data_IF_263991275074
#
_entry.id   IF_263991275074
#
_cell.length_a   1.000
_cell.length_b   1.000
_cell.length_c   1.000
_cell.angle_alpha   90.00
_cell.angle_beta   90.00
_cell.angle_gamma   90.00
#
_symmetry.space_group_name_H-M   'P 1'
#
loop_
_entity.id
_entity.type
_entity.pdbx_description
1 polymer ?
#
# COMPACT_ATOMS: atom_id res chain seq x y z
N UNK A 1 25.56 15.34 -3.17
CA UNK A 1 24.05 15.19 -3.31
C UNK A 1 24.35 13.79 -5.17
N UNK A 2 24.34 12.52 -4.79
CA UNK A 2 24.94 11.92 -6.34
C UNK A 2 23.82 11.52 -6.81
N UNK A 3 23.93 12.19 -8.01
CA UNK A 3 22.57 12.16 -8.23
C UNK A 3 22.41 11.20 -9.24
N UNK A 4 21.16 10.32 -8.83
CA UNK A 4 20.94 8.98 -9.55
C UNK A 4 20.87 9.20 -11.08
N UNK A 5 21.54 8.11 -11.87
CA UNK A 5 21.49 8.46 -13.27
C UNK A 5 20.33 7.72 -13.44
N UNK A 6 19.96 7.89 -15.56
CA UNK A 6 18.53 7.49 -15.48
C UNK A 6 18.70 5.82 -15.72
N UNK A 7 17.92 5.02 -15.64
CA UNK A 7 17.35 4.03 -16.10
C UNK A 7 17.63 3.46 -17.33
N UNK A 8 18.80 2.53 -17.47
CA UNK A 8 18.96 2.16 -19.48
C UNK A 8 18.67 0.62 -19.57
N UNK A 9 17.93 -0.13 -18.56
CA UNK A 9 17.58 -1.42 -18.66
C UNK A 9 16.19 -1.49 -17.96
N UNK A 10 15.51 -0.74 -17.45
CA UNK A 10 14.17 -0.61 -17.14
C UNK A 10 14.25 -0.89 -15.25
N UNK A 11 15.19 -0.62 -14.48
CA UNK A 11 14.96 -1.04 -13.30
C UNK A 11 15.35 0.40 -12.75
N UNK A 12 15.18 0.10 -11.66
CA UNK A 12 15.03 1.35 -10.68
C UNK A 12 14.77 1.28 -9.54
N UNK A 13 14.98 2.46 -8.44
CA UNK A 13 15.30 2.89 -7.25
C UNK A 13 16.18 1.49 -6.70
N UNK A 14 15.73 -0.18 -5.67
CA UNK A 14 16.64 -0.62 -5.18
C UNK A 14 16.51 -1.85 -5.77
N UNK A 15 15.88 -2.23 -7.16
CA UNK A 15 15.70 -2.90 -8.19
C UNK A 15 16.85 -2.97 -8.85
N UNK A 16 17.69 -1.72 -8.59
CA UNK A 16 18.58 -0.84 -9.43
C UNK A 16 20.31 -1.23 -8.92
N UNK A 17 21.43 -1.57 -9.11
CA UNK A 17 22.78 -1.66 -8.73
C UNK A 17 23.11 -0.29 -8.40
N UNK A 18 22.64 0.40 -9.54
CA UNK A 18 22.97 2.04 -9.14
C UNK A 18 21.79 2.69 -8.47
N UNK A 19 20.79 2.44 -7.80
CA UNK A 19 19.49 3.24 -7.41
C UNK A 19 19.25 4.42 -8.69
N UNK A 20 19.16 3.50 -10.00
CA UNK A 20 19.04 4.50 -11.04
C UNK A 20 17.26 4.95 -10.91
N UNK A 21 17.12 6.40 -11.46
CA UNK A 21 15.65 7.10 -11.77
C UNK A 21 15.13 6.78 -13.05
N UNK A 22 13.67 6.71 -12.93
CA UNK A 22 12.99 6.37 -14.37
C UNK A 22 13.07 7.49 -15.19
N UNK A 23 13.31 9.36 -14.26
CA UNK A 23 13.16 9.99 -15.13
C UNK A 23 13.49 10.44 -16.33
N UNK A 24 13.17 10.52 -17.44
CA UNK A 24 13.45 10.37 -18.56
C UNK A 24 13.88 9.27 -19.19
N UNK A 25 13.36 8.22 -18.53
CA UNK A 25 13.80 6.46 -19.34
C UNK A 25 12.67 6.65 -20.35
N UNK A 26 13.64 5.68 -21.59
CA UNK A 26 12.27 5.12 -22.87
C UNK A 26 11.17 4.28 -21.99
N UNK A 27 11.66 3.96 -21.39
CA UNK A 27 10.59 2.66 -20.54
C UNK A 27 9.73 3.80 -19.83
N UNK A 28 9.47 4.74 -19.40
CA UNK A 28 8.32 5.65 -18.70
C UNK A 28 9.33 6.52 -17.73
N UNK A 29 8.62 6.97 -17.27
CA UNK A 29 9.40 8.34 -15.72
C UNK A 29 8.63 7.51 -14.22
N UNK A 30 7.76 6.61 -14.05
CA UNK A 30 7.36 6.01 -13.18
C UNK A 30 8.21 4.80 -12.65
N UNK A 31 8.61 4.93 -11.22
CA UNK A 31 9.40 3.76 -10.74
C UNK A 31 8.32 3.25 -10.02
N UNK A 32 7.93 2.00 -10.55
CA UNK A 32 6.92 1.17 -9.77
C UNK A 32 7.67 0.84 -8.34
N UNK A 33 6.71 0.28 -7.72
CA UNK A 33 6.73 -0.47 -6.13
C UNK A 33 7.89 -1.52 -6.08
N UNK A 34 7.95 -2.18 -7.41
CA UNK A 34 8.45 -3.15 -7.76
C UNK A 34 9.96 -3.01 -8.16
N UNK A 35 10.06 -1.63 -8.57
CA UNK A 35 11.42 -0.77 -8.79
C UNK A 35 11.84 -1.32 -10.31
N UNK A 36 10.59 -0.91 -11.25
CA UNK A 36 10.49 -0.52 -12.54
C UNK A 36 10.08 -0.07 -12.83
N UNK A 37 10.89 0.78 -14.13
CA UNK A 37 10.26 1.89 -15.13
C UNK A 37 8.99 1.24 -16.09
N UNK A 38 8.43 2.53 -15.94
CA UNK A 38 6.76 2.41 -16.75
C UNK A 38 6.10 3.45 -16.75
N UNK A 39 5.19 3.94 -17.88
CA UNK A 39 3.93 5.03 -17.79
C UNK A 39 2.72 4.88 -17.59
N UNK A 40 2.30 3.24 -17.17
CA UNK A 40 1.14 3.35 -16.94
C UNK A 40 0.51 3.25 -15.64
N UNK A 41 -0.60 2.99 -14.89
CA UNK A 41 -1.28 3.14 -13.50
C UNK A 41 -0.33 2.11 -12.71
N UNK A 42 -0.21 0.61 -13.25
CA UNK A 42 0.37 -0.23 -12.64
C UNK A 42 1.75 0.50 -12.32
N UNK A 43 2.78 1.37 -12.89
CA UNK A 43 4.13 1.78 -12.56
C UNK A 43 3.60 3.00 -12.00
N UNK A 44 2.96 3.57 -12.28
CA UNK A 44 2.61 5.33 -11.74
C UNK A 44 1.49 5.25 -10.80
N UNK A 45 1.18 4.12 -10.62
CA UNK A 45 -0.21 4.51 -9.36
C UNK A 45 0.03 4.23 -8.17
N UNK A 46 -0.43 2.89 -6.82
CA UNK A 46 -0.14 2.62 -5.63
C UNK A 46 0.92 2.37 -5.54
N UNK A 47 1.85 3.09 -4.60
CA UNK A 47 3.12 2.30 -4.11
C UNK A 47 4.20 2.82 -5.08
N UNK A 48 4.19 3.50 -6.16
CA UNK A 48 5.36 4.51 -6.33
C UNK A 48 6.32 5.29 -6.48
N UNK A 49 7.83 4.73 -6.24
CA UNK A 49 8.41 5.68 -6.14
C UNK A 49 8.71 6.67 -6.16
N UNK A 50 8.55 7.40 -5.53
CA UNK A 50 8.74 9.34 -5.90
C UNK A 50 10.37 9.86 -6.00
N UNK A 51 11.01 9.46 -4.87
CA UNK A 51 12.64 9.39 -5.62
C UNK A 51 13.27 8.91 -6.33
N UNK A 52 12.82 8.21 -6.83
CA UNK A 52 13.06 7.44 -8.77
C UNK A 52 12.28 7.52 -9.80
N UNK A 53 11.11 8.30 -9.49
CA UNK A 53 10.31 8.82 -11.06
C UNK A 53 9.53 9.74 -10.41
N UNK A 54 8.28 9.77 -11.52
CA UNK A 54 7.36 10.73 -11.25
C UNK A 54 5.95 9.66 -10.96
N UNK A 55 5.59 9.93 -9.92
CA UNK A 55 4.26 9.26 -9.54
C UNK A 55 2.90 9.71 -9.99
N UNK A 56 2.07 9.16 -10.06
CA UNK A 56 0.58 9.79 -10.56
C UNK A 56 0.38 11.41 -9.51
N UNK A 57 -0.32 12.35 -9.63
CA UNK A 57 -0.44 13.24 -8.88
C UNK A 57 -1.67 12.78 -7.92
N UNK A 58 -0.81 13.49 -7.11
CA UNK A 58 -1.96 12.77 -5.58
C UNK A 58 -3.60 13.35 -5.38
N UNK A 59 -3.61 14.43 -6.36
CA UNK A 59 -5.10 14.66 -6.94
C UNK A 59 -5.89 13.29 -8.10
N UNK A 60 -5.33 12.74 -8.26
CA UNK A 60 -5.87 11.42 -9.20
C UNK A 60 -5.83 10.44 -8.53
N UNK A 61 -6.65 9.99 -7.99
CA UNK A 61 -7.75 8.61 -7.04
C UNK A 61 -7.44 7.75 -8.25
N UNK A 62 -6.29 6.49 -7.89
CA UNK A 62 -6.55 5.02 -8.48
C UNK A 62 -6.73 3.81 -8.22
N UNK A 63 -7.46 3.25 -8.56
CA UNK A 63 -8.34 2.18 -8.23
C UNK A 63 -7.66 1.08 -7.73
N UNK A 64 -7.79 0.49 -6.30
CA UNK A 64 -6.76 -0.21 -5.75
C UNK A 64 -6.83 -1.74 -6.33
N UNK A 65 -5.32 -2.49 -6.16
CA UNK A 65 -5.08 -3.72 -6.98
C UNK A 65 -5.02 -4.38 -5.51
N UNK A 66 -4.56 -4.14 -4.51
CA UNK A 66 -3.59 -4.81 -3.43
C UNK A 66 -5.08 -4.93 -2.38
N UNK A 67 -5.87 -4.10 -2.78
CA UNK A 67 -6.94 -4.47 -1.06
C UNK A 67 -6.31 -3.12 -0.40
N UNK A 68 -5.68 -2.33 -0.93
CA UNK A 68 -5.14 -1.09 0.11
C UNK A 68 -6.18 0.65 -0.02
N UNK A 69 -5.88 1.36 0.16
CA UNK A 69 -6.70 2.14 0.31
C UNK A 69 -6.89 3.69 0.98
N UNK A 70 -6.72 4.79 0.21
CA UNK A 70 -6.65 6.10 1.17
C UNK A 70 -5.67 7.04 0.61
N UNK A 71 -5.28 8.19 0.77
CA UNK A 71 -4.27 9.18 0.75
C UNK A 71 -3.03 8.69 1.23
N UNK A 72 -1.84 8.52 1.05
CA UNK A 72 -0.25 9.31 1.47
C UNK A 72 -0.18 10.10 0.94
N UNK A 73 1.16 10.87 0.69
CA UNK A 73 1.88 11.57 0.00
C UNK A 73 2.22 11.54 -0.82
N UNK A 74 2.02 9.74 -1.60
CA UNK A 74 2.49 9.68 -2.78
C UNK A 74 1.44 9.39 -3.60
N UNK A 75 0.30 8.99 -3.02
CA UNK A 75 -0.37 7.94 -3.22
C UNK A 75 -2.17 8.48 -3.28
N UNK A 76 -2.85 8.13 -3.97
CA UNK A 76 -4.68 8.39 -3.80
C UNK A 76 -5.33 7.52 -3.86
N UNK A 77 -5.42 6.21 -3.26
CA UNK A 77 -5.76 5.32 -3.52
C UNK A 77 -7.70 5.06 -2.98
N UNK A 78 -8.31 4.47 -4.17
CA UNK A 78 -9.55 4.32 -4.00
C UNK A 78 -10.24 2.76 -4.11
N UNK A 79 -11.08 2.49 -3.85
CA UNK A 79 -11.86 1.00 -3.86
C UNK A 79 -12.44 0.96 -4.41
N UNK A 80 -13.09 2.25 -5.21
CA UNK A 80 -14.40 2.20 -6.00
C UNK A 80 -13.62 1.55 -7.80
N UNK A 81 -14.56 0.12 -7.27
CA UNK A 81 -14.79 -0.33 -8.75
C UNK A 81 -13.49 -1.79 -8.87
N UNK A 82 -12.97 -1.58 -7.32
CA UNK A 82 -11.54 -2.99 -6.59
C UNK A 82 -12.63 -4.37 -7.17
N UNK A 83 -11.82 -5.42 -6.89
CA UNK A 83 -12.27 -6.55 -6.73
C UNK A 83 -12.50 -6.87 -5.17
N UNK A 84 -11.58 -5.92 -4.33
CA UNK A 84 -11.75 -6.37 -3.11
C UNK A 84 -13.20 -5.61 -2.45
N UNK A 85 -13.91 -4.94 -3.00
CA UNK A 85 -14.92 -4.40 -2.72
C UNK A 85 -14.84 -2.87 -2.53
N UNK A 86 -16.10 -1.72 -3.03
CA UNK A 86 -16.17 -0.62 -2.68
C UNK A 86 -15.55 0.45 -1.79
N UNK A 87 -15.64 -0.40 -0.84
CA UNK A 87 -15.69 0.07 0.57
C UNK A 87 -14.43 0.43 0.96
N UNK A 88 -13.48 1.42 1.86
CA UNK A 88 -12.76 1.93 2.22
C UNK A 88 -12.55 2.13 3.94
N UNK A 89 -12.49 1.21 4.67
CA UNK A 89 -12.43 1.14 5.72
C UNK A 89 -11.81 2.05 6.53
N UNK A 90 -11.74 2.36 7.97
CA UNK A 90 -10.99 3.04 8.95
C UNK A 90 -9.62 2.68 8.68
N UNK A 91 -9.38 1.27 8.38
CA UNK A 91 -8.26 1.32 8.80
C UNK A 91 -7.21 1.17 7.48
N UNK A 92 -8.01 1.72 6.18
CA UNK A 92 -7.25 1.67 4.97
C UNK A 92 -7.40 0.29 4.14
N UNK A 93 -7.93 -0.52 4.30
CA UNK A 93 -8.32 -1.64 3.70
C UNK A 93 -9.70 -1.38 2.65
N UNK A 94 -9.74 -2.09 1.51
CA UNK A 94 -11.16 -2.09 0.24
C UNK A 94 -11.48 -3.78 1.08
N UNK A 95 -12.78 -3.48 1.03
CA UNK A 95 -14.30 -4.65 1.57
C UNK A 95 -15.87 -3.92 0.64
N UNK A 96 -16.41 -5.21 0.93
CA UNK A 96 -17.77 -4.86 0.71
C UNK A 96 -19.09 -5.28 1.67
N UNK A 97 -18.64 -5.44 2.71
CA UNK A 97 -19.17 -5.93 4.02
C UNK A 97 -19.48 -4.59 5.13
N UNK A 98 -20.52 -4.84 5.69
CA UNK A 98 -20.80 -3.76 6.92
C UNK A 98 -19.41 -3.62 7.43
N UNK A 99 -18.26 -4.49 7.65
CA UNK A 99 -16.85 -4.41 8.64
C UNK A 99 -16.23 -3.27 8.08
N UNK A 100 -16.35 -3.42 6.78
CA UNK A 100 -15.57 -2.24 5.85
C UNK A 100 -16.48 -0.43 5.54
N UNK A 101 -17.95 -1.14 5.16
CA UNK A 101 -18.70 0.04 4.32
C UNK A 101 -19.22 0.77 6.17
N UNK A 102 -19.26 0.06 6.87
CA UNK A 102 -20.15 1.27 8.25
C UNK A 102 -19.23 2.07 9.03
N UNK A 103 -19.15 2.17 10.20
CA UNK A 103 -18.52 3.28 11.25
C UNK A 103 -17.53 3.26 11.08
N UNK A 104 -16.63 4.50 10.80
CA UNK A 104 -14.96 4.66 10.41
C UNK A 104 -14.87 4.55 8.86
N UNK A 105 -15.32 4.08 7.74
CA UNK A 105 -15.36 3.97 6.42
C UNK A 105 -15.26 5.68 5.78
N UNK A 106 -14.28 5.21 5.00
CA UNK A 106 -13.38 6.45 4.64
C UNK A 106 -14.21 7.05 3.01
N UNK A 107 -14.90 7.61 3.03
CA UNK A 107 -15.92 7.88 2.14
C UNK A 107 -15.15 8.60 0.94
N UNK A 108 -14.05 9.47 0.60
CA UNK A 108 -13.31 9.84 -0.14
C UNK A 108 -12.79 8.83 -0.72
N UNK A 109 -12.06 7.68 -0.12
CA UNK A 109 -11.55 6.73 -1.02
C UNK A 109 -12.62 5.61 -1.24
N UNK A 110 -13.50 5.52 -0.59
CA UNK A 110 -15.13 4.41 -1.03
C UNK A 110 -16.42 4.57 -0.94
N UNK A 111 -17.15 3.86 -1.29
CA UNK A 111 -18.32 4.21 -1.24
C UNK A 111 -19.04 3.54 0.22
N UNK A 112 -19.20 4.42 1.30
CA UNK A 112 -19.62 3.97 2.74
C UNK A 112 -21.19 3.88 2.96
N UNK A 113 -21.66 3.37 3.40
CA UNK A 113 -22.96 3.51 4.01
C UNK A 113 -23.54 4.18 5.26
N UNK A 114 -23.67 5.35 4.51
CA UNK A 114 -24.84 6.33 5.57
C UNK A 114 -25.38 5.78 6.76
N UNK A 115 -25.61 4.91 6.89
CA UNK A 115 -26.78 4.01 7.84
C UNK A 115 -26.28 3.82 9.48
N UNK A 116 -24.67 3.99 9.02
CA UNK A 116 -23.74 3.34 10.19
C UNK A 116 -23.50 4.94 11.37
N UNK A 117 -23.55 6.06 10.70
CA UNK A 117 -23.15 6.88 11.31
C UNK A 117 -24.10 7.83 12.73
N UNK A 118 -25.44 7.20 12.98
CA UNK A 118 -26.58 7.31 13.82
C UNK A 118 -26.91 6.11 14.77
N UNK A 119 -25.91 5.07 14.71
CA UNK A 119 -26.89 3.85 15.61
C UNK A 119 -26.17 3.87 17.21
N UNK A 120 -25.34 4.86 17.70
CA UNK A 120 -24.93 5.03 18.70
C UNK A 120 -26.58 5.10 20.08
N UNK A 121 -27.09 4.31 19.94
CA UNK A 121 -28.27 4.39 21.43
C UNK A 121 -28.41 2.42 21.64
N UNK A 122 -27.87 2.34 22.16
CA UNK A 122 -27.95 1.33 23.12
C UNK A 122 -28.91 0.22 23.22
N UNK A 123 -29.23 -0.51 22.34
CA UNK A 123 -30.13 -1.71 22.39
C UNK A 123 -29.41 -2.53 23.56
N UNK A 124 -29.62 -2.02 24.61
CA UNK A 124 -28.94 -3.77 25.47
C UNK A 124 -30.24 -5.04 25.04
N UNK A 125 -29.35 -5.88 24.73
CA UNK A 125 -29.92 -7.21 24.87
C UNK A 125 -29.20 -8.03 25.34
N UNK A 126 -29.49 -8.11 27.14
CA UNK A 126 -28.79 -8.96 28.06
C UNK A 126 -29.04 -10.03 27.52
N UNK A 127 -27.80 -10.86 27.56
CA UNK A 127 -27.49 -12.23 27.84
C UNK A 127 -28.27 -13.70 27.29
N UNK A 128 -27.99 -13.83 26.59
CA UNK A 128 -27.14 -15.63 27.19
C UNK A 128 -26.57 -16.52 26.61
N UNK A 129 -25.47 -16.83 26.70
CA UNK A 129 -24.55 -18.06 26.64
C UNK A 129 -25.49 -19.02 26.61
N UNK A 130 -25.04 -20.20 25.25
CA UNK A 130 -25.28 -21.36 25.51
C UNK A 130 -24.25 -22.12 25.90
N UNK A 131 -24.92 -22.81 27.35
CA UNK A 131 -24.33 -23.91 27.36
C UNK A 131 -25.21 -25.59 27.77
N UNK A 132 -25.03 -26.70 27.46
CA UNK A 132 -25.75 -27.49 27.02
C UNK A 132 -25.76 -28.77 28.41
N UNK A 133 -27.30 -28.83 28.26
CA UNK A 133 -27.65 -30.20 28.65
C UNK A 133 -27.96 -30.90 27.66
N UNK A 134 -27.80 -31.99 27.44
CA UNK A 134 -27.98 -33.39 26.98
C UNK A 134 -29.01 -34.25 27.48
N UNK A 135 -30.30 -34.15 27.74
CA UNK A 135 -30.94 -35.73 28.05
C UNK A 135 -32.21 -36.41 26.49
N UNK A 136 -31.07 -37.21 25.80
CA UNK A 136 -32.15 -38.19 25.43
C UNK A 136 -31.10 -39.93 25.49
N UNK A 137 -31.18 -40.22 26.62
CA UNK A 137 -30.95 -42.02 26.36
C UNK A 137 -32.34 -42.21 26.22
N UNK A 138 -32.56 -42.98 25.38
CA UNK A 138 -33.68 -44.12 24.96
C UNK A 138 -33.17 -44.52 23.92
N UNK A 139 -32.53 -46.18 24.47
CA UNK A 139 -32.04 -47.40 23.17
C UNK A 139 -32.87 -47.59 24.76
N UNK A 140 -34.00 -48.60 24.81
CA UNK A 140 -34.14 -50.27 24.71
C UNK A 140 -35.33 -50.87 24.47
N UNK A 141 -35.10 -51.81 24.29
CA UNK A 141 -36.95 -52.99 24.16
C UNK A 141 -37.44 -53.14 22.44
N UNK A 142 -37.50 -54.29 21.90
CA UNK A 142 -36.93 -55.21 22.15
C UNK A 142 -37.37 -56.35 20.98
N UNK A 143 -36.67 -57.19 20.28
CA UNK A 143 -37.02 -58.54 19.55
C UNK A 143 -36.62 -58.33 18.19
N UNK A 144 -36.33 -59.40 17.65
CA UNK A 144 -35.82 -60.61 17.51
C UNK A 144 -35.18 -61.28 16.39
N UNK A 145 -33.81 -62.32 16.04
CA UNK A 145 -33.69 -63.09 15.66
C UNK A 145 -32.05 -63.00 14.54
N UNK A 146 -31.27 -63.60 15.09
CA UNK A 146 -30.35 -64.31 14.62
C UNK A 146 -30.25 -64.64 12.70
N UNK A 147 -29.35 -65.29 12.72
CA UNK A 147 -27.28 -64.71 12.12
C UNK A 147 -26.91 -65.51 10.70
N UNK A 148 -26.12 -65.27 10.40
CA UNK A 148 -25.09 -65.70 9.41
C UNK A 148 -25.00 -65.15 8.11
N UNK A 149 -24.29 -65.24 7.95
CA UNK A 149 -23.13 -65.55 6.15
C UNK A 149 -23.34 -64.54 4.97
N UNK A 150 -22.39 -64.77 4.49
CA UNK A 150 -22.02 -64.66 2.94
C UNK A 150 -21.53 -63.41 2.07
N UNK A 151 -20.31 -63.00 1.84
CA UNK A 151 -20.26 -62.60 0.78
C UNK A 151 -20.91 -62.56 -0.73
N UNK A 152 -20.36 -61.32 -0.98
CA UNK A 152 -21.21 -60.65 -2.54
C UNK A 152 -20.05 -59.67 -2.84
N UNK A 153 -19.52 -60.33 -4.12
CA UNK A 153 -18.92 -59.65 -4.70
C UNK A 153 -19.35 -58.58 -5.73
N UNK A 154 -18.25 -57.71 -6.77
CA UNK A 154 -18.26 -56.92 -8.10
C UNK A 154 -19.34 -55.59 -7.58
N UNK A 155 -18.44 -54.38 -7.84
CA UNK A 155 -17.82 -54.51 -9.70
C UNK A 155 -17.92 -53.51 -10.35
N UNK A 156 -17.31 -52.25 -9.86
CA UNK A 156 -17.59 -50.83 -10.66
C UNK A 156 -16.24 -49.61 -10.79
N UNK A 157 -15.50 -50.03 -11.63
CA UNK A 157 -14.61 -49.14 -12.15
C UNK A 157 -14.72 -48.06 -12.49
N UNK A 158 -13.76 -46.48 -12.12
CA UNK A 158 -13.84 -45.38 -12.89
C UNK A 158 -12.52 -45.37 -12.90
N UNK A 159 -11.61 -45.69 -13.36
CA UNK A 159 -10.39 -45.01 -13.64
C UNK A 159 -10.51 -43.58 -14.34
N UNK A 160 -8.95 -43.20 -14.15
CA UNK A 160 -8.01 -42.89 -13.94
C UNK A 160 -7.43 -41.86 -13.87
N UNK A 161 -6.31 -41.35 -13.19
CA UNK A 161 -4.80 -41.94 -13.37
C UNK A 161 -4.03 -41.38 -11.42
N UNK A 162 -3.74 -42.75 -10.95
CA UNK A 162 -3.59 -42.29 -9.36
C UNK A 162 -1.56 -43.22 -10.11
N UNK A 163 -0.82 -42.31 -10.12
CA UNK A 163 0.57 -42.78 -9.90
C UNK A 163 0.93 -42.16 -8.89
N UNK A 164 1.33 -43.71 -8.24
CA UNK A 164 1.93 -43.96 -6.91
C UNK A 164 3.47 -43.59 -7.00
N UNK A 165 3.78 -43.17 -5.89
CA UNK A 165 5.47 -43.43 -5.25
C UNK A 165 5.12 -44.13 -3.79
N UNK A 166 5.43 -45.28 -3.66
CA UNK A 166 5.53 -46.36 -2.47
C UNK A 166 7.13 -46.38 -1.98
N UNK A 167 7.35 -45.86 -0.68
CA UNK A 167 8.42 -46.26 0.39
C UNK A 167 9.39 -46.50 -0.63
N UNK A 168 10.37 -45.33 0.40
CA UNK A 168 11.78 -45.40 0.16
C UNK A 168 12.84 -45.38 1.30
N UNK A 169 12.05 -46.06 2.13
CA UNK A 169 12.87 -45.31 3.86
C UNK A 169 14.12 -46.43 3.69
N UNK A 170 15.38 -46.10 3.41
CA UNK A 170 16.89 -46.29 4.21
C UNK A 170 17.73 -45.70 3.95
N UNK A 171 17.40 -44.67 2.44
CA UNK A 171 18.77 -43.57 2.32
C UNK A 171 18.49 -41.82 2.57
N UNK A 172 17.19 -41.25 2.61
CA UNK A 172 16.28 -40.41 2.85
C UNK A 172 16.97 -39.18 4.13
N UNK A 173 17.59 -40.12 5.01
CA UNK A 173 17.25 -39.58 6.56
C UNK A 173 18.93 -38.49 6.58
N UNK A 174 20.14 -39.30 5.85
CA UNK A 174 21.27 -38.75 5.37
C UNK A 174 21.32 -37.42 4.50
N UNK A 175 20.36 -37.06 3.41
CA UNK A 175 20.15 -36.38 2.83
C UNK A 175 19.61 -34.81 3.38
N UNK A 176 18.43 -35.40 4.44
CA UNK A 176 17.99 -34.36 5.55
C UNK A 176 18.81 -33.87 6.35
N UNK A 177 19.74 -34.37 7.29
CA UNK A 177 21.14 -34.24 8.11
C UNK A 177 21.95 -33.24 7.16
N UNK A 178 22.23 -33.60 6.00
CA UNK A 178 23.15 -32.78 5.39
C UNK A 178 22.48 -31.70 4.73
N UNK A 179 21.32 -31.77 4.19
CA UNK A 179 20.88 -30.11 4.15
C UNK A 179 20.43 -29.09 5.32
N UNK A 180 20.29 -29.86 6.43
CA UNK A 180 20.15 -29.18 7.76
C UNK A 180 21.15 -28.97 8.53
N UNK A 181 22.29 -29.47 7.86
CA UNK A 181 23.66 -28.80 8.20
C UNK A 181 24.14 -27.70 7.95
N UNK A 182 24.34 -28.37 6.26
CA UNK A 182 24.16 -27.08 5.07
C UNK A 182 23.60 -25.64 5.53
N UNK A 183 22.35 -25.82 6.20
CA UNK A 183 21.39 -24.40 5.79
C UNK A 183 22.08 -23.74 7.34
N UNK A 184 22.54 -24.78 8.14
CA UNK A 184 22.80 -24.36 9.68
C UNK A 184 24.20 -23.60 9.26
N UNK A 185 25.07 -24.10 8.77
CA UNK A 185 26.66 -23.84 7.82
C UNK A 185 26.52 -22.73 7.34
N UNK A 186 25.86 -22.90 6.08
CA UNK A 186 25.84 -21.10 5.35
C UNK A 186 25.22 -20.40 6.05
N UNK A 187 24.22 -20.65 7.08
CA UNK A 187 23.66 -19.14 7.84
C UNK A 187 24.91 -18.72 8.77
N UNK A 188 25.82 -19.75 9.65
CA UNK A 188 26.67 -18.96 10.39
C UNK A 188 28.33 -18.77 9.26
N UNK A 189 27.96 -19.29 8.22
CA UNK A 189 29.03 -18.20 6.91
C UNK A 189 28.85 -17.10 6.44
N UNK A 190 27.48 -16.60 6.53
CA UNK A 190 26.81 -15.27 6.88
C UNK A 190 27.43 -14.27 7.75
N UNK A 191 28.32 -14.88 8.68
CA UNK A 191 28.57 -13.63 9.37
C UNK A 191 30.42 -13.31 8.58
N UNK A 192 30.54 -13.38 7.57
CA UNK A 192 31.67 -12.57 7.23
C UNK A 192 31.52 -11.15 7.88
N UNK A 193 32.91 -10.59 9.12
CA UNK A 193 33.17 -9.44 9.39
C UNK A 193 33.11 -8.26 8.42
N UNK A 194 32.71 -7.78 8.83
CA UNK A 194 32.80 -6.12 7.76
C UNK A 194 33.90 -5.53 7.78
N UNK A 195 34.74 -5.52 7.16
CA UNK A 195 36.13 -4.71 7.65
C UNK A 195 35.80 -3.23 7.73
N UNK A 196 36.04 -3.14 8.63
CA UNK A 196 36.11 -1.72 9.09
C UNK A 196 36.49 -0.39 7.92
N UNK A 197 35.91 0.23 7.71
CA UNK A 197 36.21 1.60 6.67
C UNK A 197 37.94 2.26 7.45
N UNK A 198 38.57 1.73 7.61
CA UNK A 198 39.81 3.00 8.07
C UNK A 198 39.32 4.37 7.69
N UNK A 199 38.57 5.34 8.42
CA UNK A 199 38.73 6.43 9.02
C UNK A 199 40.11 6.93 9.31
N UNK A 200 41.16 7.47 8.29
CA UNK A 200 42.15 7.97 8.49
C UNK A 200 42.03 9.69 8.48
N UNK A 201 41.89 9.66 9.82
CA UNK A 201 41.77 11.56 10.72
C UNK A 201 42.90 11.74 10.07
N UNK A 202 43.36 12.21 8.93
CA UNK A 202 44.13 13.32 8.74
C UNK A 202 44.02 15.12 8.88
N UNK A 203 44.90 15.37 10.16
CA UNK A 203 44.82 16.28 10.56
C UNK A 203 45.31 17.52 9.92
N UNK A 204 45.11 18.04 8.95
CA UNK A 204 46.43 18.91 8.08
C UNK A 204 45.89 19.67 7.38
N UNK A 205 44.24 20.45 7.45
CA UNK A 205 44.45 21.58 6.87
C UNK A 205 43.76 22.46 7.08
N UNK A 206 44.30 23.04 8.65
CA UNK A 206 43.74 24.46 8.87
C UNK A 206 44.80 25.65 8.24
N UNK A 207 44.25 25.32 6.98
CA UNK A 207 45.26 27.31 6.81
C UNK A 207 43.79 28.25 6.55
N UNK A 208 44.27 29.35 7.39
CA UNK A 208 43.37 30.56 7.16
C UNK A 208 42.98 31.40 5.96
N UNK A 209 42.01 31.37 5.65
CA UNK A 209 41.64 32.12 4.73
C UNK A 209 41.35 33.70 5.21
N UNK A 210 41.98 34.31 4.77
CA UNK A 210 42.07 36.20 5.55
C UNK A 210 41.16 36.74 5.19
N UNK A 211 40.00 37.48 5.77
CA UNK A 211 39.63 39.10 5.50
C UNK A 211 40.20 39.72 4.68
N UNK A 212 40.03 39.95 3.47
CA UNK A 212 40.03 40.93 3.19
C UNK A 212 39.38 41.88 1.80
N UNK A 213 38.96 42.38 2.05
CA UNK A 213 38.31 43.47 1.64
C UNK A 213 38.64 44.15 0.66
N UNK A 214 38.47 44.19 -0.88
CA UNK A 214 38.60 44.90 -2.05
C UNK A 214 37.37 45.77 -2.81
N UNK A 215 37.19 47.36 -2.19
CA UNK A 215 36.16 47.90 -3.07
C UNK A 215 36.97 48.10 -4.22
N UNK A 216 35.81 48.05 -5.29
CA UNK A 216 36.21 49.13 -6.51
C UNK A 216 35.52 49.32 -6.98
N UNK A 217 34.35 50.51 -7.29
CA UNK A 217 33.93 51.32 -8.25
C UNK A 217 32.79 50.62 -9.45
N UNK A 218 31.45 51.29 -9.16
CA UNK A 218 30.33 51.20 -10.35
C UNK A 218 30.84 51.89 -11.69
N UNK A 219 30.51 51.37 -12.20
CA UNK A 219 29.65 52.13 -13.75
C UNK A 219 28.57 51.45 -14.52
N UNK A 220 27.48 51.89 -14.28
CA UNK A 220 26.78 51.84 -15.50
C UNK A 220 26.04 51.12 -16.17
N UNK A 221 24.60 50.31 -15.61
CA UNK A 221 23.19 50.52 -16.66
C UNK A 221 23.45 49.20 -17.84
N UNK A 222 22.28 48.86 -18.05
CA UNK A 222 20.82 48.80 -17.59
C UNK A 222 20.17 47.36 -17.31
N UNK A 223 19.20 47.48 -16.23
CA UNK A 223 18.42 46.19 -15.80
C UNK A 223 17.00 46.74 -16.98
N UNK A 224 16.61 46.01 -17.58
CA UNK A 224 15.07 45.50 -18.05
C UNK A 224 14.14 46.21 -17.20
N UNK A 225 13.69 46.64 -17.33
CA UNK A 225 12.17 47.76 -17.05
C UNK A 225 10.93 46.64 -17.25
N UNK A 226 10.56 45.99 -15.73
CA UNK A 226 9.30 45.05 -16.41
C UNK A 226 7.94 46.09 -15.64
N UNK A 227 7.22 46.76 -16.33
CA UNK A 227 6.25 47.64 -15.97
C UNK A 227 5.10 46.84 -14.52
N UNK A 228 4.86 47.30 -13.65
CA UNK A 228 3.92 47.33 -12.97
C UNK A 228 2.88 47.42 -13.27
N UNK A 229 2.29 46.68 -13.20
CA UNK A 229 0.43 47.18 -13.47
C UNK A 229 -0.74 45.82 -13.46
N UNK A 230 -1.21 45.38 -12.10
CA UNK A 230 -2.43 45.27 -11.49
C UNK A 230 -2.96 44.58 -10.66
N UNK A 231 -2.73 45.51 -9.56
CA UNK A 231 -3.15 45.40 -7.93
C UNK A 231 -4.68 45.58 -8.28
N UNK A 232 -5.20 44.71 -8.06
CA UNK A 232 -6.92 45.31 -8.08
C UNK A 232 -7.10 45.61 -6.35
N UNK A 233 -6.84 46.80 -6.49
CA UNK A 233 -7.79 46.83 -4.73
C UNK A 233 -8.87 46.97 -5.28
N UNK A 234 -9.90 46.18 -4.25
CA UNK A 234 -11.29 46.21 -3.54
C UNK A 234 -11.51 47.18 -3.04
N UNK A 235 -12.08 48.77 -3.41
CA UNK A 235 -12.47 49.72 -2.45
C UNK A 235 -13.97 49.41 -2.01
N UNK A 236 -14.03 49.56 -0.65
CA UNK A 236 -15.51 49.20 -0.25
C UNK A 236 -16.20 50.41 -0.06
N UNK A 237 -16.68 50.95 -1.39
CA UNK A 237 -17.55 52.01 -1.14
C UNK A 237 -18.91 51.98 -0.69
N UNK A 238 -19.10 52.09 0.33
CA UNK A 238 -20.56 52.22 0.71
C UNK A 238 -21.38 53.51 0.07
N UNK A 239 -22.33 52.64 -0.75
CA UNK A 239 -23.16 53.24 -1.80
C UNK A 239 -24.65 53.66 -0.27
N UNK A 240 -24.38 54.80 -0.02
CA UNK A 240 -25.90 55.42 0.36
C UNK A 240 -27.13 55.13 -0.52
N UNK A 241 -28.01 54.34 0.14
CA UNK A 241 -29.29 54.01 -0.86
C UNK A 241 -29.99 55.21 -0.22
N UNK A 242 -30.69 56.11 -0.64
CA UNK A 242 -31.75 57.10 -0.29
C UNK A 242 -33.01 56.30 0.00
N UNK A 243 -33.40 56.28 0.71
CA UNK A 243 -35.12 55.68 0.95
C UNK A 243 -36.24 55.77 -0.04
N UNK A 244 -36.43 54.90 -0.46
CA UNK A 244 -37.77 55.19 -1.15
C UNK A 244 -39.14 55.17 -0.27
N UNK A 245 -39.79 55.99 -0.23
CA UNK A 245 -41.34 56.11 0.50
C UNK A 245 -42.10 55.67 -0.22
N UNK A 246 -43.22 54.54 0.13
CA UNK A 246 -44.02 53.77 -0.18
C UNK A 246 -45.51 54.53 -0.42
N UNK A 247 -46.04 54.56 -1.16
CA UNK A 247 -47.31 55.55 -1.05
C UNK A 247 -48.67 54.96 -0.35
N UNK A 248 -48.94 55.25 0.43
CA UNK A 248 -50.46 54.46 1.06
C UNK A 248 -51.62 54.82 0.45
N UNK A 249 -52.56 53.92 0.19
CA UNK A 249 -53.86 53.56 -0.31
C UNK A 249 -54.36 52.09 0.24
N UNK A 250 -55.79 52.25 0.62
CA UNK A 250 -56.62 53.05 1.37
C UNK A 250 -57.66 52.04 1.91
#
# INVERSE_FOLDING_TARGET
MNKSRTSTDGNCGSNSETNATCLNSTFGNCCSSKGYCGSTTAYCGEGCQLEFGTCNDASVQTVSTTGSCGATLTSNVTCLGSEYGDCCSRMGYCGGNSSYCGDGCQSEFGSCDPSSSTSSSISSSTASSSASANPNLLANLTGTGDPDSEQGVDGGLSTGAIAGISVGSAVGGLAILALLGWFFFMRRRRSTPVPEPDYKKDPSQMESVVVMGHEIAGEGAPMHEMDGQQTHEMEAKARIQVPYELPGSR
#
